data_IF_905589714097
#
_entry.id   IF_905589714097
#
_cell.length_a   1.000
_cell.length_b   1.000
_cell.length_c   1.000
_cell.angle_alpha   90.00
_cell.angle_beta   90.00
_cell.angle_gamma   90.00
#
_symmetry.space_group_name_H-M   'P 1'
#
loop_
_entity.id
_entity.type
_entity.pdbx_description
1 polymer ?
#
# COMPACT_ATOMS: atom_id res chain seq x y z
N UNK A 1 19.07 -6.58 22.48
CA UNK A 1 17.59 -6.01 21.54
C UNK A 1 17.12 -6.94 22.67
N UNK A 2 15.81 -6.27 23.96
CA UNK A 2 14.88 -6.58 24.44
C UNK A 2 14.26 -7.62 23.25
N UNK A 3 13.97 -8.63 23.86
CA UNK A 3 12.46 -10.01 22.94
C UNK A 3 11.63 -8.53 23.01
N UNK A 4 11.06 -8.83 21.96
CA UNK A 4 9.83 -7.99 21.67
C UNK A 4 8.69 -9.28 21.82
N UNK A 5 7.89 -9.02 22.94
CA UNK A 5 6.95 -10.44 23.11
C UNK A 5 5.75 -10.07 23.01
N UNK A 6 5.26 -10.56 21.71
CA UNK A 6 3.65 -10.70 21.44
C UNK A 6 2.85 -10.29 22.66
N UNK A 7 2.20 -9.28 22.47
CA UNK A 7 1.16 -8.38 23.52
C UNK A 7 0.10 -9.61 23.93
N UNK A 8 -0.37 -10.26 24.90
CA UNK A 8 -1.84 -10.67 25.08
C UNK A 8 -2.83 -10.54 24.77
N UNK A 9 -3.27 -11.36 24.91
CA UNK A 9 -4.80 -10.97 24.13
C UNK A 9 -6.06 -9.90 24.87
N UNK A 10 -5.33 -10.33 26.20
CA UNK A 10 -6.17 -9.25 27.49
C UNK A 10 -5.55 -7.72 26.79
N UNK A 11 -3.86 -7.72 26.57
CA UNK A 11 -3.32 -6.21 26.88
C UNK A 11 -4.02 -5.36 24.97
N UNK A 12 -4.04 -6.44 23.97
CA UNK A 12 -4.66 -5.97 23.08
C UNK A 12 -6.35 -5.13 23.36
N UNK A 13 -6.94 -6.05 24.17
CA UNK A 13 -8.68 -5.85 24.39
C UNK A 13 -8.53 -4.28 25.16
N UNK A 14 -7.29 -4.08 26.20
CA UNK A 14 -7.31 -3.18 26.85
C UNK A 14 -7.34 -1.79 26.21
N UNK A 15 -5.96 -1.80 25.26
CA UNK A 15 -6.25 -0.47 24.36
C UNK A 15 -7.05 -0.88 23.06
N UNK A 16 -7.58 -1.80 22.78
CA UNK A 16 -9.11 -1.53 22.02
C UNK A 16 -10.05 -0.59 22.65
N UNK A 17 -10.11 -1.18 23.86
CA UNK A 17 -11.13 -0.59 25.00
C UNK A 17 -10.83 1.30 25.57
N UNK A 18 -9.46 1.28 25.55
CA UNK A 18 -9.13 2.70 26.05
C UNK A 18 -8.45 3.15 25.19
N UNK A 19 -8.68 4.29 24.06
CA UNK A 19 -8.09 4.52 23.01
C UNK A 19 -7.15 5.76 23.78
N UNK A 20 -7.17 6.60 25.62
CA UNK A 20 -6.27 7.11 25.32
C UNK A 20 -5.12 6.60 26.28
N UNK A 21 -5.45 5.22 26.43
CA UNK A 21 -4.04 3.90 26.91
C UNK A 21 -3.64 3.63 25.39
N UNK A 22 -4.28 3.39 24.76
CA UNK A 22 -3.59 3.06 22.87
C UNK A 22 -3.07 4.34 22.88
N UNK A 23 -2.98 5.46 22.86
CA UNK A 23 -2.52 6.58 22.77
C UNK A 23 -0.90 6.60 23.47
N UNK A 24 -0.96 6.40 24.70
CA UNK A 24 0.18 6.91 25.55
C UNK A 24 1.07 5.51 25.13
N UNK A 25 0.57 3.86 24.72
CA UNK A 25 1.25 2.62 24.42
C UNK A 25 2.27 3.89 22.98
N UNK A 26 1.28 3.93 22.43
CA UNK A 26 1.89 4.60 20.99
C UNK A 26 3.08 5.86 21.31
N UNK A 27 2.69 6.61 22.04
CA UNK A 27 3.93 7.71 22.31
C UNK A 27 5.18 7.42 22.78
N UNK A 28 4.92 6.14 23.90
CA UNK A 28 6.43 5.62 24.28
C UNK A 28 6.76 5.05 23.64
N UNK A 29 6.01 4.31 22.47
CA UNK A 29 6.72 3.38 21.78
C UNK A 29 7.59 4.28 20.65
N UNK A 30 6.71 5.48 20.06
CA UNK A 30 7.71 6.17 19.28
C UNK A 30 8.52 7.25 20.11
N UNK A 31 8.68 7.38 21.42
CA UNK A 31 9.93 8.04 21.87
C UNK A 31 10.68 7.27 22.34
N UNK A 32 10.76 5.73 22.04
CA UNK A 32 11.99 4.74 22.16
C UNK A 32 12.29 4.47 20.50
N UNK A 33 11.82 5.06 19.59
CA UNK A 33 11.83 3.85 18.11
C UNK A 33 11.13 5.30 17.39
N UNK A 34 12.38 6.16 17.21
CA UNK A 34 12.06 7.44 16.34
C UNK A 34 11.43 7.50 14.78
N UNK A 35 12.15 6.11 14.17
CA UNK A 35 11.94 5.64 12.85
C UNK A 35 10.72 4.85 12.88
N UNK A 36 9.65 4.56 13.85
CA UNK A 36 8.83 3.38 13.31
C UNK A 36 7.84 4.52 12.58
N UNK A 37 7.19 3.84 11.82
CA UNK A 37 6.05 4.16 11.07
C UNK A 37 5.15 3.08 11.68
N UNK A 38 3.67 3.67 11.24
CA UNK A 38 2.17 3.29 11.96
C UNK A 38 2.06 1.92 11.40
N UNK A 39 1.97 1.64 10.61
CA UNK A 39 2.04 -0.35 10.32
C UNK A 39 2.69 -1.06 11.38
N UNK A 40 4.12 -0.66 11.39
CA UNK A 40 4.88 -1.26 12.61
C UNK A 40 4.60 -0.99 14.32
N UNK A 41 4.48 0.16 14.40
CA UNK A 41 3.47 0.63 15.49
C UNK A 41 2.81 -0.39 15.88
N UNK A 42 1.47 -0.53 15.47
CA UNK A 42 0.25 -1.31 14.84
C UNK A 42 0.51 -2.55 15.37
N UNK A 43 1.52 -3.38 14.59
CA UNK A 43 1.83 -4.71 14.63
C UNK A 43 2.24 -4.90 15.97
N UNK A 44 3.29 -4.27 16.63
CA UNK A 44 4.09 -4.23 17.59
C UNK A 44 2.77 -4.40 19.09
N UNK A 45 1.82 -3.28 19.11
CA UNK A 45 1.00 -2.73 19.74
C UNK A 45 -0.10 -3.79 20.25
N UNK A 46 -0.20 -4.85 18.74
CA UNK A 46 -1.06 -5.93 18.34
C UNK A 46 -2.86 -5.46 18.00
N UNK A 47 -2.60 -4.03 17.65
CA UNK A 47 -4.11 -3.37 17.00
C UNK A 47 -3.88 -3.11 15.95
N UNK A 48 -5.14 -3.21 15.35
CA UNK A 48 -4.91 -2.67 13.56
C UNK A 48 -4.83 -1.08 13.60
N UNK A 49 -3.88 -0.79 12.48
CA UNK A 49 -3.81 0.73 12.28
C UNK A 49 -4.71 1.70 12.27
N UNK A 50 -6.09 1.49 11.71
CA UNK A 50 -6.98 2.34 12.05
C UNK A 50 -7.77 2.53 13.76
N UNK A 51 -6.85 1.42 14.51
CA UNK A 51 -7.36 2.27 16.25
C UNK A 51 -6.13 2.69 16.53
N UNK A 52 -4.87 2.91 15.69
CA UNK A 52 -3.68 3.48 16.24
C UNK A 52 -4.33 5.26 15.88
N UNK A 53 -5.10 5.14 14.66
CA UNK A 53 -5.42 6.80 14.31
C UNK A 53 -6.58 7.13 15.06
N UNK A 54 -7.20 6.52 14.91
CA UNK A 54 -8.46 6.41 16.07
C UNK A 54 -8.39 7.20 17.46
N UNK A 55 -7.34 6.63 17.76
CA UNK A 55 -6.67 7.34 19.37
C UNK A 55 -6.63 8.55 19.24
N UNK A 56 -6.42 8.86 18.20
CA UNK A 56 -5.54 10.41 17.93
C UNK A 56 -7.13 11.10 17.60
N UNK A 57 -7.99 10.56 17.48
CA UNK A 57 -9.53 12.00 17.43
C UNK A 57 -9.18 13.03 18.17
N UNK A 58 -9.74 14.32 17.71
CA UNK A 58 -9.60 15.30 18.56
C UNK A 58 -8.19 15.71 18.92
N UNK A 59 -7.03 15.18 18.49
CA UNK A 59 -5.74 15.29 18.62
C UNK A 59 -4.65 14.82 18.04
N UNK A 60 -4.92 14.98 16.71
CA UNK A 60 -4.46 15.24 14.95
C UNK A 60 -5.25 14.29 14.48
N UNK A 61 -6.27 13.48 14.63
CA UNK A 61 -7.33 12.36 13.75
C UNK A 61 -8.66 13.26 13.77
N UNK A 62 -9.02 13.16 12.55
CA UNK A 62 -10.75 13.65 12.11
C UNK A 62 -11.45 12.08 11.60
N UNK A 63 -12.42 11.69 11.84
CA UNK A 63 -13.23 10.59 11.67
C UNK A 63 -13.99 11.33 10.47
N UNK A 64 -14.11 10.37 9.34
CA UNK A 64 -14.03 11.04 8.12
C UNK A 64 -15.86 10.37 7.88
N UNK A 65 -16.63 10.68 6.91
CA UNK A 65 -18.08 9.51 6.14
C UNK A 65 -17.06 8.41 5.55
N UNK A 66 -17.49 7.18 5.74
CA UNK A 66 -16.59 6.07 4.90
C UNK A 66 -17.59 5.57 3.54
N UNK A 67 -17.45 7.22 2.77
CA UNK A 67 -17.67 7.55 1.28
C UNK A 67 -16.64 7.95 0.43
N UNK A 68 -15.60 7.17 -0.15
CA UNK A 68 -14.31 7.82 -0.54
C UNK A 68 -14.40 8.65 -2.00
N UNK A 69 -15.63 8.27 -2.35
CA UNK A 69 -15.69 8.83 -3.53
C UNK A 69 -15.87 10.30 -3.43
N UNK A 70 -16.75 10.46 -2.25
CA UNK A 70 -17.32 11.97 -1.51
C UNK A 70 -15.76 12.80 -1.37
N UNK A 71 -14.70 12.31 -0.21
CA UNK A 71 -13.65 12.47 -0.26
C UNK A 71 -12.68 12.97 -1.14
N UNK A 72 -12.57 11.86 -1.87
CA UNK A 72 -11.56 12.43 -3.25
C UNK A 72 -12.21 12.99 -4.20
N UNK A 73 -13.56 13.26 -4.01
CA UNK A 73 -13.68 13.70 -5.45
C UNK A 73 -12.82 15.06 -6.00
N UNK A 74 -12.28 16.09 -5.16
CA UNK A 74 -11.56 17.25 -5.36
C UNK A 74 -10.00 16.83 -5.28
N UNK A 75 -9.53 15.30 -5.17
CA UNK A 75 -8.03 15.11 -5.18
C UNK A 75 -7.08 15.77 -6.51
N UNK A 76 -7.85 16.61 -7.51
CA UNK A 76 -7.18 16.65 -8.66
C UNK A 76 -6.58 18.35 -8.59
N UNK A 77 -7.20 18.53 -7.30
CA UNK A 77 -7.18 20.18 -6.73
C UNK A 77 -5.66 20.22 -6.12
N UNK A 78 -5.59 18.86 -5.46
CA UNK A 78 -4.42 18.80 -4.38
C UNK A 78 -2.99 18.65 -4.89
N UNK A 79 -3.01 19.10 -6.37
CA UNK A 79 -1.68 18.76 -6.98
C UNK A 79 -0.91 17.38 -6.68
N UNK A 80 0.72 17.62 -6.60
CA UNK A 80 0.74 16.58 -6.22
C UNK A 80 1.29 15.70 -4.99
N UNK A 81 0.59 14.32 -4.98
CA UNK A 81 0.04 13.58 -3.99
C UNK A 81 0.90 12.31 -3.71
N UNK A 82 0.95 11.28 -3.05
CA UNK A 82 1.70 10.44 -2.80
C UNK A 82 0.47 9.14 -2.11
N UNK A 83 0.33 8.33 -3.12
CA UNK A 83 -0.54 7.17 -2.83
C UNK A 83 -0.09 5.82 -2.39
N UNK A 84 -0.45 5.49 -1.00
CA UNK A 84 0.69 4.23 -0.54
C UNK A 84 -0.48 3.35 -0.47
N UNK A 85 -0.02 2.04 -1.03
CA UNK A 85 -0.72 0.86 -0.93
C UNK A 85 0.07 -0.25 -0.29
N UNK A 86 -0.36 -1.23 0.77
CA UNK A 86 0.50 -1.70 1.49
C UNK A 86 0.13 -3.46 1.61
N UNK A 87 0.69 -4.49 1.58
CA UNK A 87 0.77 -5.67 1.36
C UNK A 87 1.69 -6.16 2.29
N UNK A 88 1.93 -7.75 2.33
CA UNK A 88 2.55 -8.23 2.89
C UNK A 88 3.98 -8.46 2.36
N UNK A 89 4.28 -8.32 1.34
CA UNK A 89 5.25 -7.54 0.70
C UNK A 89 6.13 -6.63 1.42
N UNK A 90 5.18 -5.82 0.94
CA UNK A 90 5.69 -4.22 2.19
C UNK A 90 4.55 -2.81 0.92
N UNK A 91 5.27 -2.07 0.90
CA UNK A 91 4.43 -0.78 0.69
C UNK A 91 4.99 -0.40 -1.12
N UNK A 92 3.49 0.01 -1.61
CA UNK A 92 3.85 0.68 -2.67
C UNK A 92 3.61 2.16 -2.93
N UNK A 93 4.54 3.42 -3.21
CA UNK A 93 3.93 4.74 -2.66
C UNK A 93 4.29 5.43 -4.26
N UNK A 94 3.39 5.47 -4.81
CA UNK A 94 2.90 6.14 -6.22
C UNK A 94 2.75 7.88 -5.71
N UNK A 95 3.97 8.86 -6.31
CA UNK A 95 3.74 9.89 -6.49
C UNK A 95 3.07 10.78 -7.57
N UNK A 96 1.95 11.89 -7.84
CA UNK A 96 1.96 12.06 -8.78
C UNK A 96 0.53 13.26 -8.49
N UNK A 97 0.32 13.64 -9.76
CA UNK A 97 -1.07 14.41 -9.77
C UNK A 97 -2.43 13.53 -10.10
N UNK A 98 -3.28 13.31 -9.16
CA UNK A 98 -4.62 12.60 -9.68
C UNK A 98 -5.46 13.64 -10.21
N UNK A 99 -5.21 13.05 -11.53
CA UNK A 99 -6.19 14.10 -13.06
C UNK A 99 -7.57 13.56 -13.18
N UNK A 100 -8.17 12.60 -12.43
CA UNK A 100 -9.03 11.75 -12.86
C UNK A 100 -9.31 10.68 -11.57
N UNK A 101 -10.79 10.87 -10.77
CA UNK A 101 -11.11 10.04 -9.88
C UNK A 101 -12.83 9.59 -10.61
N UNK A 102 -12.85 8.00 -10.71
CA UNK A 102 -13.73 7.40 -10.80
C UNK A 102 -14.02 6.39 -10.33
N UNK A 103 -15.81 6.25 -10.40
CA UNK A 103 -16.50 4.85 -9.62
C UNK A 103 -16.69 4.03 -10.95
N UNK A 104 -16.46 2.61 -11.00
CA UNK A 104 -17.49 1.84 -11.95
C UNK A 104 -17.35 0.33 -11.19
N UNK A 105 -19.10 0.24 -10.84
CA UNK A 105 -19.40 -0.86 -9.69
C UNK A 105 -19.07 -0.73 -8.18
N UNK A 106 -18.33 -1.41 -8.05
CA UNK A 106 -17.35 -1.12 -6.17
C UNK A 106 -16.42 -0.54 -6.78
N UNK A 107 -15.49 -0.29 -8.00
CA UNK A 107 -14.07 -0.22 -7.97
C UNK A 107 -14.17 1.40 -8.12
N UNK A 108 -12.91 1.97 -6.97
CA UNK A 108 -12.74 3.38 -7.11
C UNK A 108 -11.75 3.05 -7.83
N UNK A 109 -11.10 4.04 -8.48
CA UNK A 109 -9.79 4.19 -9.58
C UNK A 109 -9.53 6.15 -9.37
N UNK A 110 -7.98 5.71 -9.05
CA UNK A 110 -7.34 7.51 -9.39
C UNK A 110 -6.46 7.00 -10.72
N UNK A 111 -6.15 8.07 -11.48
CA UNK A 111 -5.35 8.27 -12.63
C UNK A 111 -4.96 9.16 -12.28
N UNK A 112 -3.72 9.17 -12.84
CA UNK A 112 -2.99 10.39 -13.40
C UNK A 112 -2.01 9.94 -14.25
N UNK A 113 -0.99 10.79 -14.77
CA UNK A 113 0.17 10.51 -15.88
C UNK A 113 1.35 9.52 -15.56
N UNK A 114 1.42 9.19 -14.18
CA UNK A 114 2.34 7.98 -13.28
C UNK A 114 1.43 7.11 -12.52
N UNK A 115 0.33 7.55 -12.14
CA UNK A 115 -0.05 6.79 -10.74
C UNK A 115 -1.65 6.07 -11.17
N UNK A 116 -1.73 4.75 -11.39
CA UNK A 116 -3.03 4.16 -11.51
C UNK A 116 -3.53 3.50 -10.46
N UNK A 117 -3.98 4.08 -8.98
CA UNK A 117 -4.66 3.26 -8.05
C UNK A 117 -5.80 2.80 -7.63
N UNK A 118 -6.45 1.64 -7.42
CA UNK A 118 -7.70 1.11 -7.66
C UNK A 118 -8.08 0.27 -6.28
N UNK A 119 -9.33 0.29 -5.80
CA UNK A 119 -9.59 0.08 -4.61
C UNK A 119 -10.87 -0.69 -4.51
N UNK A 120 -11.37 -1.44 -3.46
CA UNK A 120 -13.01 -1.59 -3.02
C UNK A 120 -13.95 -0.65 -2.38
N UNK A 121 -14.87 -0.02 -3.13
CA UNK A 121 -15.42 1.05 -2.35
C UNK A 121 -16.38 1.12 -1.21
N UNK A 122 -17.45 -0.60 -1.73
CA UNK A 122 -17.54 -1.14 -0.22
C UNK A 122 -16.83 -2.11 0.87
N UNK A 123 -15.41 -1.85 0.70
CA UNK A 123 -14.33 -2.37 1.32
C UNK A 123 -14.56 -1.37 2.54
N UNK A 124 -14.69 -0.02 1.98
CA UNK A 124 -14.17 0.91 2.92
C UNK A 124 -15.14 1.14 4.46
N UNK A 125 -14.63 1.01 5.49
CA UNK A 125 -15.81 1.20 6.75
C UNK A 125 -14.99 2.15 7.91
N UNK A 126 -13.99 2.85 7.17
CA UNK A 126 -13.40 3.78 7.96
C UNK A 126 -12.63 4.67 6.99
N UNK A 127 -13.18 5.71 7.28
CA UNK A 127 -11.66 7.10 6.87
C UNK A 127 -11.56 8.57 7.61
N UNK A 128 -10.25 8.57 7.64
CA UNK A 128 -9.72 9.65 8.27
C UNK A 128 -8.65 10.59 7.82
N UNK A 129 -8.78 11.72 8.22
CA UNK A 129 -7.73 12.73 8.09
C UNK A 129 -6.96 12.83 9.58
N UNK A 130 -5.83 12.73 9.00
CA UNK A 130 -4.85 12.29 9.78
C UNK A 130 -3.48 13.75 9.45
N UNK A 131 -3.33 14.27 10.50
CA UNK A 131 -2.03 15.07 11.12
C UNK A 131 -1.37 14.54 12.05
N UNK A 132 -0.21 14.34 11.58
CA UNK A 132 1.10 13.59 12.39
C UNK A 132 2.24 14.96 12.39
N UNK A 133 3.08 15.30 13.60
CA UNK A 133 4.06 15.77 13.39
C UNK A 133 4.63 14.92 14.26
N UNK A 134 6.05 14.93 13.16
CA UNK A 134 7.10 14.07 13.15
C UNK A 134 8.72 15.04 13.70
N UNK A 135 8.97 15.06 14.68
CA UNK A 135 10.42 15.57 14.38
C UNK A 135 11.49 15.43 13.49
N UNK A 136 11.62 14.14 12.41
CA UNK A 136 12.12 14.23 11.13
C UNK A 136 11.17 14.55 10.11
N UNK A 137 10.17 14.59 9.99
CA UNK A 137 9.53 14.27 8.79
C UNK A 137 8.79 15.96 8.74
N UNK A 138 8.50 16.20 10.15
CA UNK A 138 7.92 17.46 9.97
C UNK A 138 6.26 17.37 10.07
N UNK A 139 5.35 18.18 9.85
CA UNK A 139 3.76 17.92 9.65
C UNK A 139 3.99 17.14 8.77
N UNK A 140 3.11 15.67 8.76
CA UNK A 140 2.64 14.91 7.39
C UNK A 140 0.81 15.23 7.64
N UNK A 141 0.32 15.20 6.49
CA UNK A 141 -1.06 15.49 6.89
C UNK A 141 -1.34 13.92 5.36
N UNK A 142 -2.45 13.32 5.49
CA UNK A 142 -2.71 12.16 5.09
C UNK A 142 -4.39 11.67 5.25
N UNK A 143 -5.05 11.17 4.31
CA UNK A 143 -6.33 10.57 3.92
C UNK A 143 -5.79 8.95 4.08
N UNK A 144 -6.75 8.09 5.18
CA UNK A 144 -6.53 7.08 5.39
C UNK A 144 -7.73 6.29 5.57
N UNK A 145 -7.92 5.26 4.37
CA UNK A 145 -8.80 4.46 4.77
C UNK A 145 -9.00 3.11 4.36
N UNK A 146 -9.31 2.81 5.70
CA UNK A 146 -9.21 1.01 6.22
C UNK A 146 -10.61 0.62 5.99
N UNK A 147 -10.29 -0.40 5.83
CA UNK A 147 -11.67 -1.75 6.22
C UNK A 147 -12.40 -2.05 7.68
N UNK A 148 -13.05 -2.64 7.62
CA UNK A 148 -14.03 -2.99 9.28
C UNK A 148 -13.20 -3.28 10.28
N UNK A 149 -12.41 -4.20 9.94
CA UNK A 149 -11.11 -4.97 10.54
C UNK A 149 -10.13 -3.87 11.41
N UNK A 150 -10.22 -2.51 10.12
CA UNK A 150 -8.86 -1.76 10.77
C UNK A 150 -8.05 -2.04 9.48
N UNK A 151 -7.47 -3.09 9.23
CA UNK A 151 -6.65 -3.18 8.13
C UNK A 151 -6.65 -1.84 7.39
N UNK A 152 -5.45 -1.35 6.51
CA UNK A 152 -5.07 -0.39 5.78
C UNK A 152 -5.79 -0.80 4.12
N UNK A 153 -6.56 0.30 3.49
CA UNK A 153 -6.55 -0.11 2.35
C UNK A 153 -5.48 0.89 1.26
N UNK A 154 -5.80 2.18 1.69
CA UNK A 154 -5.00 2.86 0.73
C UNK A 154 -4.75 4.05 1.41
N UNK A 155 -3.82 5.09 1.33
CA UNK A 155 -3.21 6.29 2.13
C UNK A 155 -2.54 7.10 1.09
N UNK A 156 -3.65 8.65 1.07
CA UNK A 156 -2.84 9.63 0.22
C UNK A 156 -2.47 10.74 1.19
N UNK A 157 -0.90 11.04 0.76
CA UNK A 157 -1.10 11.96 1.55
C UNK A 157 -0.56 13.35 0.71
N UNK A 158 -0.79 14.27 1.72
CA UNK A 158 -0.63 15.90 1.14
C UNK A 158 0.24 16.68 1.43
N UNK A 159 0.91 17.37 -0.18
CA UNK A 159 2.54 17.96 0.67
C UNK A 159 2.36 19.22 0.21
N UNK A 160 1.55 19.57 -0.31
CA UNK A 160 1.46 21.09 -0.73
C UNK A 160 0.46 22.00 0.31
N UNK A 161 0.83 22.91 1.02
CA UNK A 161 0.73 23.47 2.24
C UNK A 161 -0.76 23.84 1.89
N UNK A 162 -0.88 24.84 1.10
CA UNK A 162 -1.99 25.71 0.67
C UNK A 162 -3.43 24.50 -0.18
N UNK A 163 -3.21 23.67 -0.83
CA UNK A 163 -4.24 22.50 -0.70
C UNK A 163 -4.63 21.60 0.44
N UNK A 164 -3.86 20.91 1.14
CA UNK A 164 -3.95 20.62 2.08
C UNK A 164 -5.15 21.24 3.29
N UNK A 165 -4.66 22.74 3.38
CA UNK A 165 -5.55 23.74 4.41
C UNK A 165 -6.60 23.86 3.43
N UNK A 166 -7.01 23.80 2.36
CA UNK A 166 -8.37 23.37 2.02
C UNK A 166 -9.09 22.45 1.82
N UNK A 167 -8.34 21.55 1.86
CA UNK A 167 -8.59 19.94 2.15
C UNK A 167 -8.96 19.77 3.59
N UNK A 168 -8.76 20.17 4.36
CA UNK A 168 -8.48 20.43 5.97
C UNK A 168 -10.15 20.75 6.60
N UNK A 169 -10.05 22.42 5.55
CA UNK A 169 -11.41 22.86 6.27
C UNK A 169 -12.82 21.93 5.77
N UNK A 170 -12.51 21.31 4.17
CA UNK A 170 -13.16 20.15 3.70
C UNK A 170 -13.76 19.26 4.91
N UNK A 171 -12.91 18.57 5.06
CA UNK A 171 -12.71 17.51 5.84
C UNK A 171 -13.76 18.00 7.49
N UNK A 172 -13.05 19.05 7.86
CA UNK A 172 -13.89 19.50 9.37
C UNK A 172 -15.27 19.51 8.73
N UNK A 173 -15.47 20.12 7.96
CA UNK A 173 -16.92 20.08 7.74
C UNK A 173 -17.80 18.85 7.10
N UNK A 174 -16.98 17.85 6.41
CA UNK A 174 -17.55 16.38 6.48
C UNK A 174 -17.74 15.26 7.79
N UNK A 175 -16.84 16.08 8.85
CA UNK A 175 -16.86 15.29 10.16
C UNK A 175 -17.97 15.90 10.67
N UNK A 176 -18.75 17.30 10.93
CA UNK A 176 -19.52 17.05 11.68
C UNK A 176 -20.91 16.71 10.99
N UNK A 177 -20.64 15.48 10.17
CA UNK A 177 -21.81 14.78 9.95
C UNK A 177 -21.79 13.27 10.33
N UNK A 178 -20.59 12.73 11.23
CA UNK A 178 -20.50 11.76 11.49
C UNK A 178 -20.00 11.48 13.27
N UNK A 179 -20.28 10.86 13.96
CA UNK A 179 -19.91 10.67 15.29
C UNK A 179 -18.09 10.42 15.62
N UNK A 180 -17.67 11.01 15.94
CA UNK A 180 -16.11 11.12 15.91
C UNK A 180 -16.03 9.88 17.76
N UNK A 181 -16.51 8.66 17.27
CA UNK A 181 -16.15 7.63 18.05
C UNK A 181 -14.75 6.85 17.99
N UNK A 182 -14.88 6.28 19.01
CA UNK A 182 -12.77 5.63 18.65
C UNK A 182 -13.61 4.39 17.82
N UNK A 183 -12.22 4.00 17.63
CA UNK A 183 -12.54 2.37 16.64
C UNK A 183 -13.31 1.21 17.27
N UNK A 184 -13.47 0.36 16.97
CA UNK A 184 -14.49 -0.89 17.28
C UNK A 184 -14.02 -1.88 16.04
N UNK A 185 -13.43 -2.78 15.87
CA UNK A 185 -13.23 -3.96 14.84
C UNK A 185 -14.41 -4.47 14.92
N UNK A 186 -14.98 -4.58 13.62
CA UNK A 186 -15.63 -5.61 13.51
C UNK A 186 -15.45 -6.81 12.45
N UNK A 187 -15.84 -7.82 12.68
CA UNK A 187 -15.67 -9.18 12.41
C UNK A 187 -15.63 -9.00 10.39
N UNK A 188 -14.99 -8.99 9.68
CA UNK A 188 -14.41 -9.31 8.75
C UNK A 188 -15.42 -10.12 7.74
N UNK A 189 -16.58 -9.98 6.72
CA UNK A 189 -16.42 -10.82 6.30
C UNK A 189 -15.30 -11.50 5.38
N UNK A 190 -15.12 -12.83 5.00
CA UNK A 190 -14.10 -13.42 4.70
C UNK A 190 -13.94 -12.80 2.72
N UNK A 191 -12.23 -12.07 2.74
CA UNK A 191 -12.32 -11.53 1.83
C UNK A 191 -12.62 -12.40 0.74
N UNK A 192 -13.36 -12.13 -1.17
CA UNK A 192 -13.89 -13.29 -1.75
C UNK A 192 -12.55 -13.09 -2.59
N UNK A 193 -11.36 -13.29 -2.28
CA UNK A 193 -9.82 -12.88 -2.85
C UNK A 193 -9.18 -12.09 -2.80
N UNK A 194 -8.08 -11.75 -3.29
CA UNK A 194 -7.47 -10.52 -3.39
C UNK A 194 -8.17 -9.84 -4.25
N UNK A 195 -8.25 -8.22 -4.22
CA UNK A 195 -8.56 -7.45 -5.15
C UNK A 195 -7.31 -7.63 -6.83
N UNK A 196 -7.98 -8.30 -7.76
CA UNK A 196 -6.89 -7.93 -8.96
C UNK A 196 -7.65 -7.62 -10.04
N UNK A 197 -7.20 -6.50 -10.53
CA UNK A 197 -8.04 -5.50 -11.61
C UNK A 197 -8.32 -6.20 -12.68
N UNK A 198 -7.40 -7.35 -13.08
CA UNK A 198 -7.00 -8.34 -14.47
C UNK A 198 -6.99 -9.93 -14.39
N UNK A 199 -7.62 -10.33 -13.45
CA UNK A 199 -7.80 -12.03 -13.00
C UNK A 199 -7.75 -12.30 -14.43
N UNK A 200 -8.24 -12.28 -15.58
CA UNK A 200 -8.75 -12.70 -16.63
C UNK A 200 -7.60 -12.18 -17.74
N UNK A 201 -6.25 -12.07 -17.40
CA UNK A 201 -5.22 -11.73 -18.58
C UNK A 201 -5.07 -13.12 -18.95
N UNK A 202 -5.07 -13.10 -20.44
CA UNK A 202 -4.85 -14.19 -21.03
C UNK A 202 -3.60 -14.76 -20.78
N UNK A 203 -3.19 -16.05 -20.99
CA UNK A 203 -1.95 -16.69 -20.75
C UNK A 203 -2.11 -18.09 -20.01
N UNK A 204 -0.70 -18.83 -20.29
CA UNK A 204 -0.48 -20.60 -19.48
C UNK A 204 0.54 -19.57 -18.67
N UNK A 205 -0.29 -19.96 -16.94
CA UNK A 205 0.99 -19.68 -16.17
C UNK A 205 1.88 -21.30 -15.93
N UNK A 206 3.05 -20.85 -16.13
CA UNK A 206 3.66 -22.10 -15.00
C UNK A 206 5.01 -21.66 -13.98
N UNK A 207 4.69 -22.29 -12.79
CA UNK A 207 5.36 -22.43 -11.30
C UNK A 207 7.28 -22.38 -11.81
N UNK A 208 7.65 -21.16 -11.46
CA UNK A 208 9.13 -21.30 -11.20
C UNK A 208 9.69 -22.42 -10.42
N UNK A 209 10.26 -23.48 -10.76
CA UNK A 209 11.01 -23.81 -9.34
C UNK A 209 12.50 -23.56 -8.74
N UNK A 210 11.97 -22.23 -8.00
CA UNK A 210 13.43 -21.29 -7.71
C UNK A 210 12.71 -20.71 -6.21
N UNK A 211 13.55 -20.63 -5.58
CA UNK A 211 13.48 -19.66 -4.45
C UNK A 211 12.85 -18.33 -4.97
N UNK A 212 11.52 -18.14 -4.19
CA UNK A 212 10.85 -16.95 -4.90
C UNK A 212 11.13 -15.63 -4.33
N UNK A 213 12.32 -15.54 -3.34
CA UNK A 213 13.07 -14.26 -2.74
C UNK A 213 14.23 -14.14 -3.74
N UNK A 214 15.09 -14.78 -4.16
CA UNK A 214 15.92 -14.76 -4.60
C UNK A 214 15.59 -14.56 -6.37
N UNK A 215 14.67 -15.14 -7.32
CA UNK A 215 13.84 -14.45 -8.15
C UNK A 215 13.86 -13.36 -8.16
N UNK A 216 12.99 -12.72 -7.28
CA UNK A 216 12.73 -11.24 -6.87
C UNK A 216 13.80 -10.08 -6.83
N UNK A 217 14.90 -10.35 -5.93
CA UNK A 217 16.01 -9.91 -5.90
C UNK A 217 16.67 -10.02 -7.12
N UNK A 218 16.77 -11.29 -7.67
CA UNK A 218 17.34 -11.36 -9.19
C UNK A 218 16.85 -10.28 -10.33
N UNK A 219 15.26 -10.29 -10.29
CA UNK A 219 14.77 -9.65 -11.01
C UNK A 219 14.91 -7.85 -11.02
N UNK A 220 14.95 -7.70 -9.73
CA UNK A 220 14.98 -6.26 -9.31
C UNK A 220 16.36 -6.18 -9.72
N UNK A 221 17.82 -6.40 -9.44
CA UNK A 221 18.70 -6.25 -9.51
C UNK A 221 19.19 -6.12 -10.98
N UNK A 222 18.49 -7.07 -11.84
CA UNK A 222 18.47 -6.93 -12.92
C UNK A 222 17.68 -5.75 -13.62
N UNK A 223 17.34 -5.37 -13.04
CA UNK A 223 16.01 -4.31 -13.60
C UNK A 223 16.54 -3.11 -14.71
N UNK A 224 17.53 -2.71 -14.13
CA UNK A 224 18.53 -1.57 -15.29
C UNK A 224 18.81 -2.26 -16.61
N UNK A 225 18.96 -3.44 -16.40
CA UNK A 225 19.26 -4.20 -17.95
C UNK A 225 17.93 -4.30 -18.79
N UNK A 226 16.88 -3.94 -18.55
CA UNK A 226 15.84 -3.84 -19.22
C UNK A 226 15.68 -2.52 -19.44
N UNK A 227 15.84 -2.67 -21.17
CA UNK A 227 16.28 -1.12 -21.89
C UNK A 227 14.93 -0.64 -22.41
N UNK A 228 13.51 -1.12 -21.32
CA UNK A 228 12.24 -0.47 -21.68
C UNK A 228 11.18 -0.18 -20.57
N UNK A 229 10.61 0.74 -20.64
CA UNK A 229 9.10 0.44 -19.64
C UNK A 229 8.51 -0.77 -19.00
N UNK A 230 9.14 -0.79 -18.09
CA UNK A 230 8.14 -2.06 -17.09
C UNK A 230 6.85 -1.67 -16.57
N UNK A 231 6.33 -1.87 -16.50
CA UNK A 231 4.99 -2.36 -16.02
C UNK A 231 4.88 -3.18 -14.34
N UNK A 232 4.35 -2.44 -13.16
CA UNK A 232 4.85 -2.66 -11.45
C UNK A 232 3.69 -2.74 -11.43
N UNK A 233 2.72 -3.65 -10.91
CA UNK A 233 1.12 -3.72 -10.53
C UNK A 233 1.75 -4.46 -8.88
N UNK A 234 1.33 -3.82 -8.18
CA UNK A 234 1.18 -3.69 -6.59
C UNK A 234 0.10 -4.07 -6.08
N UNK A 235 -0.43 -5.29 -5.30
CA UNK A 235 -1.68 -6.23 -5.45
C UNK A 235 -1.65 -6.54 -3.73
N UNK A 236 -2.89 -5.62 -2.96
CA UNK A 236 -2.91 -5.94 -1.55
C UNK A 236 -4.73 -6.68 -1.69
N UNK A 237 -4.88 -6.77 -0.43
CA UNK A 237 -6.45 -7.57 -0.51
C UNK A 237 -7.32 -6.88 -1.10
N UNK A 238 -7.46 -5.34 -0.91
CA UNK A 238 -8.55 -4.30 -1.31
C UNK A 238 -8.09 -3.34 -2.48
N UNK A 239 -6.65 -3.48 -3.06
CA UNK A 239 -6.35 -2.23 -4.02
C UNK A 239 -5.33 -2.96 -4.20
N UNK A 240 -5.65 -1.72 -5.71
CA UNK A 240 -3.99 -2.33 -6.56
C UNK A 240 -3.48 -1.03 -6.91
N UNK A 241 -2.36 -0.86 -6.93
CA UNK A 241 -1.32 0.17 -7.90
C UNK A 241 -0.24 0.12 -8.46
N UNK A 242 -0.68 0.68 -9.57
CA UNK A 242 0.34 0.21 -11.62
C UNK A 242 1.03 1.04 -11.51
N UNK A 243 2.75 0.84 -11.35
CA UNK A 243 3.23 2.05 -11.58
C UNK A 243 3.75 1.91 -13.41
N UNK A 244 3.96 2.66 -14.08
CA UNK A 244 4.80 2.29 -15.65
C UNK A 244 5.58 3.57 -15.96
N UNK A 245 6.63 3.10 -16.13
CA UNK A 245 7.91 3.60 -16.37
C UNK A 245 9.32 3.05 -16.00
N UNK A 246 10.61 3.61 -16.27
CA UNK A 246 11.62 3.03 -16.54
C UNK A 246 12.29 2.67 -15.00
N UNK A 247 12.85 1.86 -14.57
CA UNK A 247 13.36 1.23 -13.46
C UNK A 247 14.80 1.69 -13.84
N UNK A 248 15.52 2.61 -12.66
CA UNK A 248 17.60 2.99 -12.95
C UNK A 248 17.45 2.80 -11.58
N UNK A 249 16.82 2.67 -10.57
CA UNK A 249 17.45 2.77 -9.21
C UNK A 249 16.33 2.07 -8.42
N UNK A 250 17.39 0.72 -8.31
CA UNK A 250 16.81 -0.63 -7.66
C UNK A 250 18.12 -0.73 -6.74
N UNK A 251 18.06 -1.62 -5.61
CA UNK A 251 18.74 -1.85 -4.97
C UNK A 251 17.88 -3.22 -3.52
N UNK A 252 18.79 -3.72 -3.87
CA UNK A 252 18.41 -4.83 -3.06
C UNK A 252 19.65 -4.61 -1.35
N UNK A 253 18.81 -5.94 -0.39
CA UNK A 253 19.49 -6.27 0.45
C UNK A 253 19.60 -7.49 1.12
N UNK A 254 20.49 -7.73 2.19
CA UNK A 254 19.20 -9.53 2.65
C UNK A 254 18.02 -9.57 3.36
N UNK A 255 17.35 -8.55 3.90
CA UNK A 255 16.13 -8.14 4.31
C UNK A 255 14.93 -7.68 3.53
N UNK A 256 15.82 -6.27 2.78
CA UNK A 256 14.76 -4.97 2.03
C UNK A 256 15.46 -5.42 0.62
N UNK A 257 14.08 -4.98 -0.28
CA UNK A 257 14.79 -4.25 -1.57
C UNK A 257 13.75 -3.18 -1.64
N UNK A 258 14.42 -2.05 -1.98
CA UNK A 258 14.35 -0.52 -2.46
C UNK A 258 14.24 0.01 -4.09
N UNK A 259 12.82 -0.10 -4.53
CA UNK A 259 13.00 0.68 -5.70
C UNK A 259 12.70 2.47 -5.78
N UNK A 260 13.68 2.75 -5.93
CA UNK A 260 13.42 4.56 -6.39
C UNK A 260 13.45 5.07 -7.41
N UNK A 261 12.33 5.54 -8.08
CA UNK A 261 11.89 6.64 -9.21
C UNK A 261 11.19 7.87 -8.63
N UNK A 262 11.55 9.11 -9.30
CA UNK A 262 10.87 9.70 -9.20
C UNK A 262 9.23 10.32 -8.81
N UNK A 263 8.81 8.95 -9.58
CA UNK A 263 7.23 8.93 -9.48
C UNK A 263 6.46 7.73 -8.59
N UNK A 264 7.57 6.90 -8.41
CA UNK A 264 7.23 5.67 -7.37
C UNK A 264 8.66 5.36 -6.66
N UNK A 265 7.99 4.87 -5.29
CA UNK A 265 8.94 4.45 -4.24
C UNK A 265 8.74 3.13 -3.21
N UNK A 266 9.23 1.77 -3.53
CA UNK A 266 8.61 0.83 -2.59
C UNK A 266 9.90 0.31 -1.71
N UNK A 267 9.40 -0.20 -0.99
CA UNK A 267 9.71 -0.56 0.49
C UNK A 267 9.54 -2.28 0.79
N UNK A 268 9.99 -3.40 0.01
CA UNK A 268 9.82 -4.11 0.20
C UNK A 268 10.30 -5.17 0.61
N UNK A 269 9.99 -6.47 1.20
CA UNK A 269 10.01 -7.46 2.11
C UNK A 269 10.38 -8.60 1.16
N UNK A 270 10.77 -9.19 0.45
CA UNK A 270 11.34 -10.30 -0.46
C UNK A 270 11.14 -11.64 0.71
N UNK A 271 11.70 -12.13 1.65
CA UNK A 271 11.38 -13.17 2.70
C UNK A 271 9.93 -13.65 2.66
N UNK A 272 9.00 -12.38 2.84
CA UNK A 272 6.93 -12.88 2.54
C UNK A 272 7.04 -13.88 1.59
N UNK A 273 7.89 -13.82 0.02
CA UNK A 273 7.14 -14.81 -0.76
C UNK A 273 7.34 -16.02 -0.90
N UNK A 274 6.49 -16.59 -1.35
CA UNK A 274 6.22 -18.18 -1.36
C UNK A 274 6.42 -18.93 -2.81
N UNK A 275 6.29 -18.17 -4.10
CA UNK A 275 6.08 -18.66 -5.14
C UNK A 275 6.77 -17.46 -6.51
N UNK A 276 7.23 -17.90 -6.97
CA UNK A 276 7.11 -17.18 -8.44
C UNK A 276 6.41 -17.87 -9.78
N UNK A 277 5.71 -17.37 -10.41
CA UNK A 277 5.26 -17.61 -11.68
C UNK A 277 5.26 -16.94 -12.69
N UNK A 278 5.74 -17.64 -13.71
CA UNK A 278 6.01 -17.00 -15.29
C UNK A 278 4.77 -16.78 -15.95
N UNK A 279 4.14 -16.26 -16.45
CA UNK A 279 2.66 -15.76 -17.42
C UNK A 279 3.30 -15.91 -19.21
N UNK A 280 2.77 -16.94 -19.96
CA UNK A 280 3.13 -16.82 -21.27
C UNK A 280 2.18 -16.85 -21.88
N UNK A 281 2.20 -15.75 -22.89
CA UNK A 281 1.71 -15.68 -23.87
C UNK A 281 2.18 -15.78 -25.04
N UNK A 282 1.32 -16.25 -25.90
CA UNK A 282 2.09 -16.77 -27.48
C UNK A 282 3.38 -17.56 -27.30
N UNK A 283 3.75 -18.11 -26.35
CA UNK A 283 5.23 -19.01 -26.19
C UNK A 283 6.25 -17.44 -25.38
N UNK A 284 5.81 -16.60 -25.46
CA UNK A 284 6.97 -15.35 -24.89
C UNK A 284 6.16 -15.23 -23.33
N UNK A 285 7.29 -14.76 -22.59
CA UNK A 285 6.94 -14.35 -20.97
C UNK A 285 6.36 -13.33 -21.18
N UNK A 286 5.57 -12.94 -20.83
CA UNK A 286 4.29 -11.74 -20.80
C UNK A 286 4.55 -11.32 -19.68
N UNK A 287 4.48 -11.49 -18.37
CA UNK A 287 4.56 -11.32 -16.64
C UNK A 287 5.79 -12.07 -15.97
N UNK A 288 6.57 -11.62 -15.05
CA UNK A 288 6.48 -12.05 -13.69
C UNK A 288 6.03 -12.05 -12.51
N UNK A 289 4.97 -12.83 -11.84
CA UNK A 289 4.41 -12.88 -11.21
C UNK A 289 4.77 -13.28 -9.49
N UNK A 290 4.31 -12.38 -8.40
CA UNK A 290 5.20 -13.05 -7.34
C UNK A 290 3.54 -13.05 -6.32
N UNK A 291 3.77 -14.35 -5.54
CA UNK A 291 2.79 -14.81 -4.59
C UNK A 291 3.92 -14.60 -3.33
N UNK A 292 2.65 -14.39 -2.13
CA UNK A 292 2.76 -14.52 -0.50
C UNK A 292 1.68 -15.42 -0.37
N UNK A 293 1.78 -15.32 0.86
CA UNK A 293 0.65 -16.57 1.65
C UNK A 293 -0.76 -16.05 0.81
N UNK A 294 -1.31 -15.05 0.79
CA UNK A 294 -2.29 -14.74 0.71
C UNK A 294 -2.69 -14.83 -1.03
N UNK A 295 -1.81 -14.39 -1.36
CA UNK A 295 -1.92 -14.60 -3.36
C UNK A 295 -0.88 -13.58 -4.00
N UNK A 296 -1.45 -13.01 -5.06
CA UNK A 296 -0.39 -12.42 -5.60
C UNK A 296 -0.25 -11.08 -5.25
N UNK A 297 0.71 -10.66 -5.18
CA UNK A 297 1.38 -9.76 -4.64
C UNK A 297 2.17 -8.36 -5.17
N UNK A 298 2.70 -8.95 -6.42
CA UNK A 298 3.50 -8.02 -7.64
C UNK A 298 3.43 -8.61 -8.73
N UNK A 299 3.03 -7.85 -9.73
CA UNK A 299 3.43 -8.61 -10.94
C UNK A 299 4.39 -7.31 -11.83
N UNK A 300 5.48 -8.10 -12.53
CA UNK A 300 6.39 -7.36 -13.31
C UNK A 300 5.91 -7.69 -14.87
N UNK A 301 5.80 -6.41 -15.55
CA UNK A 301 5.07 -7.01 -17.04
C UNK A 301 6.21 -5.60 -18.33
N UNK A 302 6.11 -5.97 -18.88
CA UNK A 302 5.71 -4.45 -20.11
C UNK A 302 5.43 -4.71 -21.73
N UNK A 303 4.22 -4.79 -21.69
CA UNK A 303 3.31 -5.17 -22.74
C UNK A 303 3.68 -4.28 -23.81
N UNK A 304 4.04 -3.41 -23.81
CA UNK A 304 4.45 -2.53 -25.11
C UNK A 304 5.60 -3.08 -25.42
N UNK A 305 6.34 -3.37 -25.13
CA UNK A 305 7.57 -4.05 -25.06
C UNK A 305 7.99 -5.56 -24.86
N UNK A 306 6.68 -6.33 -25.58
CA UNK A 306 6.76 -7.65 -24.92
C UNK A 306 8.16 -8.65 -25.35
N UNK A 307 8.74 -8.06 -26.50
CA UNK A 307 9.69 -9.19 -26.93
C UNK A 307 11.01 -8.79 -26.29
N UNK A 308 11.25 -7.39 -25.84
CA UNK A 308 11.92 -7.14 -24.61
C UNK A 308 12.45 -7.51 -23.65
N UNK A 309 10.94 -7.59 -22.86
CA UNK A 309 10.99 -7.91 -21.62
C UNK A 309 11.21 -9.52 -21.38
N UNK A 310 10.50 -10.48 -22.57
CA UNK A 310 10.48 -11.50 -22.61
C UNK A 310 11.74 -12.11 -22.80
N UNK A 311 12.77 -11.46 -23.53
CA UNK A 311 13.79 -11.87 -23.61
C UNK A 311 14.75 -11.53 -22.27
N UNK A 312 14.65 -10.34 -21.64
CA UNK A 312 15.26 -10.15 -19.77
C UNK A 312 14.26 -11.24 -19.23
N UNK A 313 13.05 -11.41 -19.21
CA UNK A 313 12.63 -12.09 -18.43
C UNK A 313 13.20 -13.20 -18.17
N UNK A 314 13.27 -14.39 -19.21
CA UNK A 314 14.08 -15.39 -19.79
C UNK A 314 15.59 -15.62 -19.14
N UNK A 315 16.20 -14.05 -19.02
CA UNK A 315 17.78 -14.49 -18.78
C UNK A 315 17.78 -14.23 -17.01
N UNK A 316 16.40 -14.18 -16.64
CA UNK A 316 16.49 -13.50 -15.11
C UNK A 316 15.92 -15.27 -14.63
N UNK A 317 15.03 -15.79 -15.48
CA UNK A 317 14.55 -17.45 -15.22
C UNK A 317 16.08 -18.30 -15.42
N UNK A 318 16.74 -18.37 -15.98
CA UNK A 318 18.10 -19.39 -16.23
C UNK A 318 18.76 -18.93 -15.13
N UNK A 319 18.97 -17.81 -15.14
CA UNK A 319 20.00 -17.36 -13.77
C UNK A 319 19.68 -18.33 -12.51
N UNK A 320 18.08 -18.29 -12.31
CA UNK A 320 17.47 -19.19 -10.90
C UNK A 320 17.15 -20.69 -11.24
N UNK A 321 17.93 -21.36 -13.15
CA UNK A 321 17.88 -22.46 -12.89
C UNK A 321 19.26 -23.64 -12.36
#
# INVERSE_FOLDING_TARGET
MKHMTVPSHEEVQIRLSDPLKLRMDWDELRAARAHLHNPEAARILGVPEAALVASRLGAGAIRLPADPLQILSPISEWRRVLVAVHNALGVSLALGQVEDVAQVGDVIRLRGSHLDTSFSAASVANAFWFVEVDDNHGRTRSLQFSDAGGGDIIKVFLFHKTAAAAAERRFKALAETVAQTAFSPAAMPDPAGLYTPDRDQPGRIELLAASAPLAFQTALSRMGELNAPVHIDTFALRAAQSFRGRVTHARTDEVMAHLHEPDIRMHLRPGVLRAVQVRRLEGRIAALEFTDPSGLSLRLSSPQHAQVFSEWAQTVTETLA
#
